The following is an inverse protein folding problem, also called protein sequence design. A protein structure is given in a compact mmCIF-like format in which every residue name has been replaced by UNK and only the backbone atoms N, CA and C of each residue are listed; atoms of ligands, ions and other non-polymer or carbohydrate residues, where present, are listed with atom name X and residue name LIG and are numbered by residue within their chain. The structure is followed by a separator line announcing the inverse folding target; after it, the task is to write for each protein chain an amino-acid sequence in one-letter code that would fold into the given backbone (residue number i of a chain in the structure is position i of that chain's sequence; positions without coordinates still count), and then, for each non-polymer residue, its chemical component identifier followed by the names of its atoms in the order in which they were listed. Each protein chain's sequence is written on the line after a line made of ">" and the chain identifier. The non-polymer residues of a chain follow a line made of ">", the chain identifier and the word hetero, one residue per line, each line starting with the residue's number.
data_IF_297438675888
#
_entry.id   IF_297438675888
#
_cell.length_a   1.000
_cell.length_b   1.000
_cell.length_c   1.000
_cell.angle_alpha   90.00
_cell.angle_beta   90.00
_cell.angle_gamma   90.00
#
_symmetry.space_group_name_H-M   'P 1'
#
loop_
_entity.id
_entity.type
_entity.pdbx_description
1 polymer ?
#
# COMPACT_ATOMS: atom_id res chain seq x y z
N UNK A 1 14.74 -0.42 -14.05
CA UNK A 1 16.02 -1.10 -13.92
C UNK A 1 16.97 -1.30 -12.28
N UNK A 2 17.45 -0.04 -11.92
CA UNK A 2 17.94 0.30 -10.99
C UNK A 2 17.39 -0.23 -9.34
N UNK A 3 15.72 0.59 -9.72
CA UNK A 3 15.18 0.11 -8.37
C UNK A 3 14.78 -0.86 -8.50
N UNK A 4 14.16 -1.95 -9.42
CA UNK A 4 14.30 -3.03 -9.94
C UNK A 4 15.06 -3.99 -8.72
N UNK A 5 16.19 -3.54 -8.44
CA UNK A 5 17.13 -4.65 -8.04
C UNK A 5 17.70 -4.39 -6.65
N UNK A 6 16.58 -3.24 -5.99
CA UNK A 6 17.06 -2.68 -4.45
C UNK A 6 15.78 -3.20 -4.08
N UNK A 7 16.02 -3.87 -2.41
CA UNK A 7 15.07 -4.52 -1.65
C UNK A 7 15.29 -3.95 -0.44
N UNK A 8 14.50 -3.74 0.46
CA UNK A 8 14.15 -3.48 1.95
C UNK A 8 15.58 -4.03 2.69
N UNK A 9 15.64 -5.36 2.44
CA UNK A 9 16.65 -6.17 2.93
C UNK A 9 18.12 -5.38 2.89
N UNK A 10 18.37 -5.33 1.48
CA UNK A 10 19.31 -4.49 0.72
C UNK A 10 19.92 -3.33 1.17
N UNK A 11 19.09 -2.60 2.02
CA UNK A 11 19.62 -0.99 2.50
C UNK A 11 19.31 -1.03 3.84
N UNK A 12 20.57 0.04 4.35
CA UNK A 12 20.51 -0.06 5.68
C UNK A 12 19.54 1.48 6.30
N UNK A 13 19.29 2.02 5.29
CA UNK A 13 18.83 3.46 5.53
C UNK A 13 17.47 3.54 4.67
N UNK A 14 16.25 4.06 5.54
CA UNK A 14 15.36 4.10 4.75
C UNK A 14 14.97 5.73 4.78
N UNK A 15 14.08 6.62 4.29
CA UNK A 15 13.79 8.10 4.44
C UNK A 15 12.38 8.33 4.90
N UNK A 16 12.41 9.41 5.76
CA UNK A 16 10.98 10.06 5.97
C UNK A 16 10.69 11.36 4.33
N UNK A 17 9.56 11.27 4.39
CA UNK A 17 8.87 12.46 3.70
C UNK A 17 8.19 13.26 4.03
N UNK A 18 8.44 14.30 4.38
CA UNK A 18 7.18 15.68 4.79
C UNK A 18 6.23 16.64 4.10
N UNK A 19 6.55 16.31 2.63
CA UNK A 19 6.67 17.57 1.53
C UNK A 19 5.06 17.81 1.63
N UNK A 20 4.10 16.57 2.47
CA UNK A 20 2.52 17.41 2.27
C UNK A 20 1.84 17.60 4.00
N UNK A 21 2.75 17.84 4.67
CA UNK A 21 2.24 18.43 5.85
C UNK A 21 1.72 19.84 5.80
N UNK A 22 2.16 20.40 4.50
CA UNK A 22 1.21 22.08 4.41
C UNK A 22 -0.16 21.33 4.15
N UNK A 23 -0.92 20.23 4.35
CA UNK A 23 -2.36 20.33 4.09
C UNK A 23 -2.40 19.12 5.06
N UNK A 24 -1.48 18.30 5.16
CA UNK A 24 -1.71 17.16 6.16
C UNK A 24 -0.81 17.04 7.39
N UNK A 25 -1.04 17.71 8.55
CA UNK A 25 0.55 18.24 9.70
C UNK A 25 0.97 16.92 9.73
N UNK A 26 -0.20 15.68 10.68
CA UNK A 26 0.20 14.53 11.20
C UNK A 26 0.48 13.65 10.14
N UNK A 27 0.82 14.00 8.54
CA UNK A 27 1.14 13.03 7.89
C UNK A 27 2.36 12.73 8.08
N UNK A 28 3.07 11.70 7.94
CA UNK A 28 5.06 11.52 7.06
C UNK A 28 4.87 9.88 6.34
N UNK A 29 5.14 10.12 5.53
CA UNK A 29 5.40 8.97 4.60
C UNK A 29 7.21 8.25 4.84
N UNK A 30 7.21 6.98 4.91
CA UNK A 30 8.59 6.83 5.09
C UNK A 30 8.47 5.73 3.79
N UNK A 31 9.58 5.95 3.02
CA UNK A 31 10.05 5.58 1.83
C UNK A 31 10.94 4.35 1.89
N UNK A 32 10.39 3.59 1.50
CA UNK A 32 11.43 2.05 1.15
C UNK A 32 11.84 2.04 -0.29
N UNK A 33 12.70 0.90 -0.67
CA UNK A 33 12.59 0.48 -2.02
C UNK A 33 11.75 0.09 -2.57
N UNK A 34 11.26 -0.93 -1.96
CA UNK A 34 9.63 -1.81 -2.13
C UNK A 34 8.23 -1.10 -1.64
N UNK A 35 8.48 0.15 -0.73
CA UNK A 35 7.58 0.92 -0.61
C UNK A 35 7.56 2.16 -1.06
N UNK A 36 7.38 2.51 -2.26
CA UNK A 36 7.62 3.65 -2.92
C UNK A 36 6.44 4.94 -2.14
N UNK A 37 6.73 6.27 -1.89
CA UNK A 37 6.01 8.00 -1.48
C UNK A 37 4.50 7.29 -2.07
N UNK A 38 3.47 7.20 -1.71
CA UNK A 38 1.85 6.92 -1.91
C UNK A 38 1.71 7.85 -3.20
N UNK A 39 2.20 9.52 -3.39
CA UNK A 39 2.05 9.74 -4.57
C UNK A 39 2.73 9.43 -5.99
N UNK A 40 3.42 8.67 -6.06
CA UNK A 40 4.06 7.58 -7.10
C UNK A 40 5.05 8.20 -7.51
N UNK A 41 5.08 9.66 -7.10
CA UNK A 41 6.49 10.00 -7.69
C UNK A 41 7.57 10.66 -6.74
N UNK A 42 7.55 10.00 -5.58
CA UNK A 42 9.27 9.67 -4.79
C UNK A 42 9.59 8.37 -4.50
N UNK A 43 10.24 7.81 -5.31
CA UNK A 43 11.15 6.62 -4.97
C UNK A 43 12.08 6.73 -3.80
N UNK A 44 12.63 5.47 -3.27
CA UNK A 44 13.54 5.45 -1.93
C UNK A 44 15.16 6.36 -2.83
N UNK A 45 15.27 6.22 -3.90
CA UNK A 45 16.30 6.90 -5.02
C UNK A 45 16.48 8.71 -4.82
N UNK A 46 15.00 9.02 -5.43
CA UNK A 46 14.58 10.60 -4.72
C UNK A 46 14.94 10.98 -3.71
N UNK A 47 14.22 10.01 -3.05
CA UNK A 47 14.38 10.47 -1.61
C UNK A 47 15.91 10.45 -1.08
N UNK A 48 16.53 10.01 -1.39
CA UNK A 48 17.94 9.97 -0.90
C UNK A 48 18.79 11.41 -1.77
N UNK A 49 18.71 11.00 -2.99
CA UNK A 49 18.89 12.30 -3.74
C UNK A 49 19.00 13.56 -3.41
N UNK A 50 17.28 13.85 -2.78
CA UNK A 50 16.52 15.44 -2.31
C UNK A 50 17.51 15.21 -1.33
N UNK A 51 17.83 14.45 -0.15
CA UNK A 51 18.31 14.83 1.06
C UNK A 51 19.68 15.15 0.99
N UNK A 52 20.56 14.36 0.07
CA UNK A 52 22.02 14.63 -0.86
C UNK A 52 21.91 16.41 -0.95
N UNK A 53 21.00 16.77 -1.97
CA UNK A 53 21.12 18.35 -2.51
C UNK A 53 20.76 19.48 -1.02
N UNK A 54 19.48 18.72 -0.23
CA UNK A 54 19.20 19.69 0.77
C UNK A 54 19.11 19.25 1.93
N UNK A 55 20.02 18.47 2.90
CA UNK A 55 20.02 18.25 4.22
C UNK A 55 19.00 18.65 5.16
N UNK A 56 18.43 20.05 4.83
CA UNK A 56 17.71 20.87 5.68
C UNK A 56 16.17 20.33 5.01
N UNK A 57 16.09 19.39 3.61
CA UNK A 57 14.36 19.39 3.12
C UNK A 57 13.59 18.50 3.89
N UNK A 58 12.44 18.18 2.86
CA UNK A 58 11.69 17.33 3.53
C UNK A 58 11.69 16.03 3.47
N UNK A 59 12.78 15.31 2.85
CA UNK A 59 13.26 13.87 2.91
C UNK A 59 14.44 13.78 4.26
N UNK A 60 14.22 13.01 4.87
CA UNK A 60 15.17 12.83 6.10
C UNK A 60 15.92 11.22 6.58
N UNK A 61 17.00 10.93 6.86
CA UNK A 61 17.25 9.38 6.52
C UNK A 61 16.85 8.88 7.58
N UNK A 62 16.39 7.48 8.03
CA UNK A 62 16.15 6.92 8.88
C UNK A 62 16.73 5.60 8.85
N UNK A 63 17.93 5.42 9.78
CA UNK A 63 18.63 4.10 10.05
C UNK A 63 17.50 2.80 10.34
N UNK A 64 17.84 2.05 9.33
CA UNK A 64 17.07 0.28 9.66
C UNK A 64 17.70 -0.35 10.76
N UNK A 65 17.55 0.05 11.84
CA UNK A 65 18.04 -0.86 13.47
C UNK A 65 16.61 -0.64 14.02
N UNK A 66 16.52 -1.72 15.09
CA UNK A 66 15.72 -2.01 16.40
C UNK A 66 14.50 -2.51 15.37
N UNK A 67 14.47 -3.51 14.91
CA UNK A 67 13.15 -4.16 14.28
C UNK A 67 12.63 -4.62 15.28
N UNK A 68 11.31 -4.78 15.42
CA UNK A 68 10.69 -5.39 16.31
C UNK A 68 9.76 -6.74 15.73
N UNK A 69 9.74 -6.35 15.03
CA UNK A 69 8.65 -7.47 13.99
C UNK A 69 8.87 -7.21 12.35
N UNK A 70 9.61 -8.28 11.54
CA UNK A 70 9.54 -8.41 10.20
C UNK A 70 8.45 -8.80 9.75
N UNK A 71 7.23 -9.06 10.14
CA UNK A 71 6.35 -9.77 9.54
C UNK A 71 5.70 -8.30 8.90
N UNK A 72 5.17 -7.07 9.96
CA UNK A 72 4.51 -5.73 9.98
C UNK A 72 5.92 -4.77 9.58
N UNK A 73 6.50 -5.25 9.75
CA UNK A 73 8.29 -4.26 9.34
C UNK A 73 8.16 -2.91 10.30
N UNK A 74 7.72 -3.61 11.39
CA UNK A 74 8.00 -2.90 12.64
C UNK A 74 9.21 -1.96 12.98
N UNK A 75 9.99 -0.86 13.47
CA UNK A 75 11.30 -0.59 13.81
C UNK A 75 11.52 0.73 14.80
N UNK A 76 12.00 0.54 15.97
CA UNK A 76 11.97 1.42 16.69
C UNK A 76 12.39 2.52 16.30
N UNK A 77 13.11 2.68 15.58
CA UNK A 77 14.27 4.34 14.27
C UNK A 77 12.88 4.60 13.96
N UNK A 78 12.81 4.05 12.92
CA UNK A 78 11.17 4.84 12.20
C UNK A 78 9.98 5.16 13.02
N UNK A 79 9.66 4.61 14.01
CA UNK A 79 8.72 4.75 15.13
C UNK A 79 8.99 6.34 15.42
N UNK A 80 10.17 6.29 16.19
CA UNK A 80 10.77 7.52 16.09
C UNK A 80 11.00 9.04 15.35
N UNK A 81 11.53 8.21 14.47
CA UNK A 81 11.30 9.63 13.51
C UNK A 81 9.91 9.53 12.82
N UNK A 82 9.34 9.10 12.64
CA UNK A 82 7.78 9.00 12.65
C UNK A 82 7.24 9.93 13.99
N UNK A 83 7.48 10.01 15.33
CA UNK A 83 6.97 10.70 16.02
C UNK A 83 7.16 12.10 16.13
N UNK A 84 8.60 12.11 15.70
CA UNK A 84 9.59 13.22 16.09
C UNK A 84 8.66 13.80 14.52
N UNK A 85 8.53 13.78 13.34
CA UNK A 85 8.16 14.37 11.98
C UNK A 85 6.56 14.87 11.98
N UNK A 86 5.60 14.34 12.81
CA UNK A 86 4.14 14.51 13.27
C UNK A 86 4.06 15.02 14.95
N UNK A 87 4.91 15.57 15.46
CA UNK A 87 5.09 16.14 16.65
C UNK A 87 4.31 15.40 17.04
N UNK A 88 4.19 14.17 17.81
CA UNK A 88 4.04 13.31 18.42
C UNK A 88 2.17 12.74 18.35
N UNK A 89 1.42 13.16 17.38
CA UNK A 89 0.36 12.42 16.82
C UNK A 89 0.98 11.03 16.11
N UNK A 90 1.57 10.38 15.83
CA UNK A 90 2.31 9.23 15.39
C UNK A 90 2.98 8.46 16.09
N UNK A 91 2.90 7.50 16.84
CA UNK A 91 4.03 7.06 17.66
C UNK A 91 4.25 5.39 17.12
N UNK A 92 3.06 4.80 16.91
CA UNK A 92 3.50 3.49 16.12
C UNK A 92 3.31 3.86 14.39
N UNK A 93 3.88 3.31 13.77
CA UNK A 93 3.68 2.48 12.10
C UNK A 93 4.21 1.34 12.00
N UNK A 94 3.04 0.43 11.35
CA UNK A 94 4.04 -0.55 10.83
C UNK A 94 3.93 -0.18 8.65
N UNK A 95 4.94 -0.75 8.11
CA UNK A 95 5.42 -0.69 6.69
C UNK A 95 4.63 -1.61 6.28
N UNK A 96 4.51 -3.07 6.22
CA UNK A 96 3.68 -3.62 5.90
C UNK A 96 2.16 -4.69 6.11
N UNK A 97 1.99 -3.61 6.98
CA UNK A 97 0.24 -4.20 7.52
C UNK A 97 -0.66 -2.50 7.04
N UNK A 98 -2.07 -3.28 6.52
CA UNK A 98 -2.77 -2.53 6.52
C UNK A 98 -3.51 -2.35 7.64
N UNK A 99 -3.73 -2.92 9.02
CA UNK A 99 -4.54 -3.42 9.76
C UNK A 99 -3.74 -2.89 11.32
N UNK A 100 -2.98 -3.53 11.48
CA UNK A 100 -1.81 -2.96 12.65
C UNK A 100 -0.84 -1.98 12.54
N UNK A 101 -1.44 -0.56 13.25
CA UNK A 101 -0.64 0.81 13.16
C UNK A 101 -0.47 0.97 11.56
N UNK A 102 -1.30 1.10 10.68
CA UNK A 102 -0.70 1.42 9.28
C UNK A 102 -0.65 2.74 9.06
N UNK A 103 0.31 3.26 8.19
CA UNK A 103 1.56 4.60 7.82
C UNK A 103 0.04 5.35 7.66
N UNK A 104 -0.14 6.73 7.48
CA UNK A 104 -1.06 7.67 7.16
C UNK A 104 -1.19 7.79 5.84
N UNK A 105 -2.33 8.38 5.51
CA UNK A 105 -2.24 9.10 3.64
C UNK A 105 -2.45 10.45 4.22
N UNK A 106 -1.64 11.23 3.46
CA UNK A 106 -2.20 12.45 3.12
C UNK A 106 -3.68 12.84 2.14
N UNK A 107 -2.95 12.95 1.04
CA UNK A 107 -4.11 12.91 0.08
C UNK A 107 -4.31 12.82 -1.64
N UNK A 108 -2.43 12.64 -1.97
CA UNK A 108 -2.55 12.85 -2.90
C UNK A 108 -2.29 11.13 -3.91
N UNK A 109 -2.46 10.29 -2.70
CA UNK A 109 -2.35 8.62 -3.34
C UNK A 109 -3.01 8.94 -4.60
N UNK A 110 -2.51 7.54 -5.92
CA UNK A 110 -3.16 7.04 -7.12
C UNK A 110 -4.01 6.21 -6.62
N UNK A 111 -3.81 5.33 -5.83
CA UNK A 111 -5.14 4.46 -5.68
C UNK A 111 -5.23 4.23 -3.91
N UNK A 112 -6.28 3.70 -3.72
CA UNK A 112 -6.83 3.44 -2.18
C UNK A 112 -7.05 1.71 -2.34
N UNK A 113 -6.04 0.95 -1.02
CA UNK A 113 -6.30 -0.21 -0.58
C UNK A 113 -7.44 -0.11 0.19
N UNK A 114 -8.71 -0.67 0.63
CA UNK A 114 -9.39 -1.27 1.26
C UNK A 114 -9.58 -2.58 1.64
N UNK A 115 -10.06 -2.70 2.61
CA UNK A 115 -10.61 -4.05 3.49
C UNK A 115 -11.80 -4.67 2.36
N UNK A 116 -12.50 -6.01 2.11
CA UNK A 116 -13.40 -6.50 1.85
C UNK A 116 -13.62 -8.00 2.79
N UNK A 117 -13.99 -7.61 4.37
CA UNK A 117 -14.07 -8.66 5.15
C UNK A 117 -14.60 -9.78 4.65
N UNK A 118 -16.10 -9.55 4.01
CA UNK A 118 -16.57 -10.79 3.48
C UNK A 118 -16.01 -11.77 2.14
N UNK A 119 -15.31 -11.12 1.13
CA UNK A 119 -14.37 -12.02 0.22
C UNK A 119 -12.77 -12.05 0.96
N UNK A 120 -12.91 -12.06 2.02
CA UNK A 120 -11.44 -12.18 3.03
C UNK A 120 -10.50 -11.84 2.52
N UNK A 121 -10.08 -10.19 1.57
CA UNK A 121 -9.39 -9.70 0.88
C UNK A 121 -9.28 -8.37 0.72
N UNK A 122 -8.96 -7.73 -0.34
CA UNK A 122 -8.63 -6.34 -0.53
C UNK A 122 -8.94 -5.62 -1.59
N UNK A 123 -9.77 -4.69 -2.33
CA UNK A 123 -10.17 -4.11 -2.77
C UNK A 123 -8.90 -2.70 -3.36
N UNK A 124 -8.82 -2.52 -4.79
CA UNK A 124 -7.72 -1.48 -4.79
C UNK A 124 -8.86 -0.65 -5.90
N UNK A 125 -8.77 0.68 -5.78
CA UNK A 125 -9.41 1.66 -6.74
C UNK A 125 -8.50 2.79 -6.59
N UNK A 126 -8.61 3.14 -8.19
CA UNK A 126 -7.48 4.30 -8.92
C UNK A 126 -8.72 5.55 -8.64
N UNK A 127 -7.73 6.91 -8.75
CA UNK A 127 -8.31 8.08 -8.46
C UNK A 127 -9.50 8.13 -9.79
N UNK A 128 -9.02 7.59 -10.85
CA UNK A 128 -9.63 7.77 -11.88
C UNK A 128 -11.16 7.29 -12.68
N UNK A 129 -11.32 6.30 -11.68
CA UNK A 129 -12.18 5.99 -11.39
C UNK A 129 -13.28 6.14 -10.74
N UNK A 130 -14.34 6.31 -11.36
CA UNK A 130 -16.10 7.32 -11.16
C UNK A 130 -16.85 6.23 -10.48
N UNK A 131 -16.83 5.01 -10.67
CA UNK A 131 -17.63 4.16 -10.38
C UNK A 131 -17.80 3.69 -8.98
N UNK A 132 -18.77 2.96 -8.69
CA UNK A 132 -19.40 2.15 -6.89
C UNK A 132 -18.43 0.91 -6.67
N UNK A 133 -17.34 1.19 -5.89
CA UNK A 133 -16.40 0.16 -5.30
C UNK A 133 -17.27 -1.77 -5.00
N UNK A 134 -17.48 -2.37 -4.98
CA UNK A 134 -18.11 -3.64 -3.90
C UNK A 134 -17.93 -3.30 -2.14
N UNK A 135 -16.67 -2.28 -1.22
CA UNK A 135 -17.17 -1.90 -0.47
C UNK A 135 -18.39 -0.95 -0.31
N UNK A 136 -19.23 -0.21 -1.10
CA UNK A 136 -20.72 0.44 -1.33
C UNK A 136 -19.64 1.52 -0.99
N UNK A 137 -18.57 2.20 -1.70
CA UNK A 137 -17.96 3.68 -1.58
C UNK A 137 -17.51 3.78 -3.30
N UNK A 138 -18.03 5.23 -3.40
CA UNK A 138 -16.78 5.93 -4.43
C UNK A 138 -15.53 6.03 -4.09
N UNK A 139 -13.86 5.96 -5.00
CA UNK A 139 -12.92 6.58 -4.75
C UNK A 139 -13.32 8.25 -3.52
N UNK A 140 -14.43 8.98 -4.30
CA UNK A 140 -14.31 10.31 -3.16
C UNK A 140 -14.36 9.64 -1.61
N UNK A 141 -15.37 8.62 -1.79
CA UNK A 141 -15.97 8.23 0.00
C UNK A 141 -14.71 7.42 0.30
N UNK A 142 -14.06 6.78 -0.21
CA UNK A 142 -12.73 6.11 0.64
C UNK A 142 -11.60 6.79 0.50
N UNK A 143 -11.50 7.81 0.05
CA UNK A 143 -10.03 8.94 0.25
C UNK A 143 -10.47 9.97 1.65
N UNK A 144 -11.87 10.47 1.54
CA UNK A 144 -12.33 11.03 3.13
C UNK A 144 -12.12 10.19 4.00
N UNK A 145 -12.17 9.05 3.93
CA UNK A 145 -11.84 8.25 5.09
C UNK A 145 -9.92 7.63 5.42
N UNK A 146 -9.38 7.91 4.35
CA UNK A 146 -8.20 7.43 4.35
C UNK A 146 -7.52 8.68 4.60
N UNK A 147 -7.61 9.51 3.86
CA UNK A 147 -7.16 10.94 3.94
C UNK A 147 -6.29 11.76 5.26
N UNK A 148 -5.77 13.03 5.24
CA UNK A 148 -5.60 14.16 6.36
C UNK A 148 -5.02 13.45 7.28
N UNK A 149 -3.78 12.04 7.11
CA UNK A 149 -2.93 11.78 8.09
C UNK A 149 -3.14 11.23 9.62
N UNK A 150 -4.24 10.58 9.61
CA UNK A 150 -4.77 10.03 10.12
C UNK A 150 -4.55 8.38 10.02
N UNK A 151 -4.01 7.75 11.29
CA UNK A 151 -4.15 6.06 11.18
C UNK A 151 -5.53 5.03 11.04
N UNK A 152 -5.31 4.65 9.56
CA UNK A 152 -7.08 4.20 9.49
C UNK A 152 -6.98 2.61 9.37
N UNK A 153 -6.83 1.86 10.10
CA UNK A 153 -7.08 0.22 9.91
C UNK A 153 -7.47 -0.12 8.57
N UNK A 154 -7.40 -0.93 8.24
CA UNK A 154 -8.13 -1.44 6.96
C UNK A 154 -7.57 -0.43 5.15
N UNK A 155 -7.59 0.30 5.70
CA UNK A 155 -7.84 1.05 4.82
C UNK A 155 -6.38 2.13 4.12
N UNK A 156 -5.47 2.03 2.97
CA UNK A 156 -4.17 2.68 2.86
C UNK A 156 -4.41 3.31 1.73
N UNK A 157 -3.99 4.93 1.69
CA UNK A 157 -3.58 5.40 0.35
C UNK A 157 -1.89 4.90 -0.36
N UNK A 158 -1.71 4.44 -1.28
CA UNK A 158 -0.84 4.16 -2.06
C UNK A 158 -0.43 4.43 -3.78
N UNK A 159 0.87 4.67 -4.46
CA UNK A 159 0.85 4.80 -5.52
C UNK A 159 0.41 3.32 -6.26
N UNK A 160 0.59 3.52 -8.05
CA UNK A 160 0.36 2.02 -8.36
C UNK A 160 1.32 1.06 -8.53
N UNK A 161 2.13 1.91 -8.59
CA UNK A 161 3.59 0.90 -8.26
C UNK A 161 4.14 -0.34 -7.55
N UNK A 162 3.22 0.37 -6.13
CA UNK A 162 3.24 -0.22 -5.31
C UNK A 162 2.79 -1.51 -4.90
N UNK A 163 1.50 -1.81 -5.52
CA UNK A 163 0.54 -2.89 -5.80
C UNK A 163 1.30 -4.50 -6.25
N UNK A 164 2.42 -4.25 -7.78
CA UNK A 164 3.24 -5.60 -7.68
C UNK A 164 4.67 -6.04 -6.07
N UNK A 165 4.49 -4.85 -5.33
CA UNK A 165 5.52 -5.02 -4.46
C UNK A 165 5.61 -6.39 -3.95
N UNK A 166 6.80 -6.90 -3.15
CA UNK A 166 6.88 -7.89 -2.26
C UNK A 166 6.53 -7.99 -1.01
N UNK A 167 6.06 -6.25 -0.87
CA UNK A 167 6.11 -5.54 0.65
C UNK A 167 4.72 -5.08 0.59
N UNK A 168 3.85 -5.04 -0.73
CA UNK A 168 2.17 -4.90 -0.53
C UNK A 168 1.73 -5.68 0.49
N UNK A 169 1.08 -5.26 1.32
CA UNK A 169 0.25 -5.99 2.61
C UNK A 169 1.06 -7.21 3.03
N UNK A 170 2.33 -7.32 3.11
CA UNK A 170 2.76 -8.80 3.21
C UNK A 170 2.42 -9.31 4.61
N UNK A 171 1.90 -8.51 5.68
CA UNK A 171 1.36 -9.03 6.61
C UNK A 171 0.27 -9.75 6.99
N UNK A 172 -0.26 -9.64 5.96
CA UNK A 172 -2.22 -9.79 5.69
C UNK A 172 -2.07 -11.00 4.92
N UNK A 173 -0.37 -11.50 4.05
CA UNK A 173 -0.43 -12.04 3.21
C UNK A 173 -0.82 -11.57 1.58
N UNK A 174 -0.07 -10.28 1.72
CA UNK A 174 0.56 -9.56 0.38
C UNK A 174 -0.90 -9.17 -0.98
N UNK A 175 -0.28 -9.70 -2.34
CA UNK A 175 -1.47 -9.28 -3.25
C UNK A 175 -1.82 -10.67 -3.39
N UNK A 176 -1.64 -11.66 -2.88
CA UNK A 176 -2.99 -12.48 -2.98
C UNK A 176 -4.59 -12.55 -2.07
N UNK A 177 -4.33 -11.21 -1.49
CA UNK A 177 -5.59 -10.76 -1.02
C UNK A 177 -6.17 -9.35 -2.14
N UNK A 178 -5.58 -9.45 -2.67
CA UNK A 178 -6.50 -8.63 -3.90
C UNK A 178 -7.37 -9.38 -4.16
N UNK A 179 -8.43 -9.06 -4.51
CA UNK A 179 -9.92 -9.77 -4.72
C UNK A 179 -10.66 -8.80 -6.17
N UNK A 180 -10.43 -7.19 -6.23
CA UNK A 180 -10.75 -6.54 -6.73
C UNK A 180 -10.00 -5.32 -6.99
N UNK A 181 -10.23 -4.71 -8.48
CA UNK A 181 -9.42 -3.35 -9.44
C UNK A 181 -10.12 -3.04 -10.59
N UNK A 182 -10.27 -2.02 -10.59
CA UNK A 182 -10.69 -1.81 -11.90
C UNK A 182 -10.03 -1.73 -13.07
N UNK A 183 -10.48 -2.07 -14.07
CA UNK A 183 -10.21 -2.67 -15.53
C UNK A 183 -9.10 -2.15 -16.25
N UNK A 184 -9.04 -0.97 -15.78
CA UNK A 184 -8.00 0.14 -16.19
C UNK A 184 -7.15 -0.08 -15.44
N UNK A 185 -6.77 -0.35 -14.08
CA UNK A 185 -6.20 -0.47 -13.18
C UNK A 185 -5.01 -1.64 -13.04
N UNK A 186 -5.92 -2.83 -13.57
CA UNK A 186 -5.74 -4.45 -14.13
C UNK A 186 -4.57 -4.44 -15.01
N UNK A 187 -5.38 -3.46 -15.93
CA UNK A 187 -4.77 -3.86 -17.15
C UNK A 187 -3.01 -2.97 -17.40
N UNK A 188 -3.12 -1.86 -16.58
CA UNK A 188 -1.68 -1.05 -16.48
C UNK A 188 -0.88 -1.98 -15.50
N UNK A 189 -1.62 -2.80 -14.48
CA UNK A 189 -0.44 -3.43 -13.44
C UNK A 189 -0.44 -4.69 -13.99
N UNK A 190 -1.00 -5.41 -15.04
CA UNK A 190 -0.91 -6.42 -15.23
C UNK A 190 0.59 -7.35 -14.96
N UNK A 191 1.09 -7.03 -16.51
CA UNK A 191 2.29 -7.28 -16.60
C UNK A 191 3.08 -7.71 -14.84
N UNK A 192 3.03 -6.63 -14.82
CA UNK A 192 4.26 -6.43 -13.14
C UNK A 192 3.54 -7.17 -12.06
N UNK A 193 2.13 -7.59 -11.48
CA UNK A 193 1.53 -8.00 -10.98
C UNK A 193 1.42 -9.53 -11.17
N UNK A 194 1.27 -9.82 -12.11
CA UNK A 194 1.43 -11.41 -12.48
C UNK A 194 2.84 -12.13 -12.25
N UNK A 195 3.51 -10.99 -12.99
CA UNK A 195 5.03 -11.64 -12.38
C UNK A 195 5.72 -11.96 -11.29
N UNK A 196 5.43 -10.85 -10.12
CA UNK A 196 5.10 -11.04 -8.87
C UNK A 196 4.17 -11.78 -8.13
N UNK A 197 3.09 -12.48 -8.46
CA UNK A 197 2.40 -13.53 -8.40
C UNK A 197 2.90 -14.92 -9.02
N UNK A 198 3.59 -15.14 -9.95
CA UNK A 198 4.36 -16.21 -10.50
C UNK A 198 5.39 -16.24 -9.49
N UNK A 199 6.30 -15.45 -9.33
CA UNK A 199 7.18 -15.98 -8.32
C UNK A 199 7.51 -16.25 -6.91
N UNK A 200 6.15 -15.41 -6.41
CA UNK A 200 6.19 -15.53 -5.31
C UNK A 200 5.28 -16.77 -4.75
N UNK A 201 3.74 -17.07 -6.07
CA UNK A 201 3.04 -18.00 -5.51
C UNK A 201 2.46 -19.32 -6.95
N UNK A 202 3.13 -18.72 -7.73
CA UNK A 202 3.67 -20.23 -9.04
C UNK A 202 2.35 -19.38 -10.00
N UNK A 203 1.68 -18.72 -9.45
CA UNK A 203 0.33 -18.19 -10.31
C UNK A 203 0.41 -16.84 -11.18
N UNK A 204 0.34 -17.99 -12.63
CA UNK A 204 0.73 -17.10 -13.92
C UNK A 204 -0.30 -16.33 -13.74
N UNK A 205 -1.50 -16.12 -14.27
CA UNK A 205 -2.63 -15.59 -14.65
C UNK A 205 -3.71 -14.92 -13.48
N UNK A 206 -2.30 -14.32 -12.47
CA UNK A 206 -3.42 -13.91 -11.04
C UNK A 206 -4.38 -12.58 -11.39
N UNK A 207 -4.13 -11.87 -12.24
CA UNK A 207 -4.74 -11.10 -12.53
C UNK A 207 -6.72 -11.06 -13.40
N UNK A 208 -6.48 -12.60 -13.92
CA UNK A 208 -7.88 -12.94 -14.06
C UNK A 208 -8.64 -13.51 -13.35
N UNK A 209 -7.87 -13.66 -11.82
CA UNK A 209 -8.62 -14.04 -10.69
C UNK A 209 -9.09 -12.92 -10.03
N UNK A 210 -9.02 -11.86 -10.39
CA UNK A 210 -9.33 -10.61 -9.35
C UNK A 210 -10.57 -9.41 -10.57
N UNK A 211 -11.41 -9.69 -9.78
CA UNK A 211 -12.79 -8.82 -10.70
C UNK A 211 -12.90 -7.63 -10.77
N UNK A 212 -13.54 -6.90 -11.48
CA UNK A 212 -13.72 -5.55 -12.02
C UNK A 212 -14.64 -5.25 -12.29
N UNK A 213 -14.94 -3.83 -12.03
CA UNK A 213 -16.34 -2.98 -12.53
C UNK A 213 -17.23 -3.81 -13.63
N UNK A 214 -16.39 -4.33 -14.64
CA UNK A 214 -17.26 -5.27 -15.54
C UNK A 214 -17.64 -6.85 -15.55
N UNK A 215 -17.18 -7.30 -14.41
CA UNK A 215 -17.98 -8.11 -13.82
C UNK A 215 -18.92 -7.93 -12.92
N UNK A 216 -18.47 -7.25 -11.65
CA UNK A 216 -19.43 -6.68 -10.32
C UNK A 216 -18.90 -5.45 -9.58
N UNK A 217 -20.00 -4.95 -8.99
CA UNK A 217 -19.80 -4.11 -8.30
C UNK A 217 -20.23 -4.14 -6.75
N UNK A 218 -20.96 -5.65 -6.46
CA UNK A 218 -21.59 -5.90 -5.45
C UNK A 218 -20.66 -6.73 -4.66
N UNK A 219 -20.50 -7.11 -3.26
CA UNK A 219 -19.75 -7.59 -2.43
C UNK A 219 -20.19 -9.35 -2.62
N UNK A 220 -21.79 -9.73 -2.68
CA UNK A 220 -22.21 -10.76 -2.87
C UNK A 220 -22.26 -11.27 -4.15
N UNK A 221 -22.09 -10.81 -5.35
CA UNK A 221 -21.48 -11.49 -6.28
C UNK A 221 -20.64 -11.33 -6.60
N UNK A 222 -19.21 -10.56 -6.04
CA UNK A 222 -18.06 -10.62 -5.90
C UNK A 222 -17.44 -11.91 -5.15
N UNK A 223 -17.79 -12.46 -4.52
CA UNK A 223 -17.80 -13.92 -4.05
C UNK A 223 -18.30 -15.03 -4.34
N UNK A 224 -19.05 -14.89 -5.17
CA UNK A 224 -19.75 -16.26 -6.47
C UNK A 224 -18.32 -15.86 -7.21
N UNK A 225 -18.25 -14.97 -7.95
CA UNK A 225 -17.15 -14.73 -8.93
C UNK A 225 -15.60 -15.32 -8.57
N UNK A 226 -15.18 -14.94 -7.31
CA UNK A 226 -13.83 -15.70 -6.45
C UNK A 226 -14.35 -16.79 -5.94
N UNK A 227 -15.61 -17.76 -5.87
CA UNK A 227 -15.31 -18.98 -5.73
C UNK A 227 -15.35 -19.78 -7.24
N UNK A 228 -15.98 -19.37 -8.15
CA UNK A 228 -15.85 -20.02 -9.52
C UNK A 228 -14.77 -19.69 -10.16
N UNK A 229 -13.41 -19.10 -9.75
CA UNK A 229 -12.29 -18.13 -10.07
C UNK A 229 -11.23 -19.23 -8.97
N UNK A 230 -11.87 -19.92 -8.19
CA UNK A 230 -11.30 -20.93 -7.21
C UNK A 230 -9.87 -19.59 -6.65
N UNK A 231 -10.33 -17.87 -6.41
CA UNK A 231 -9.38 -17.44 -5.66
C UNK A 231 -8.74 -17.66 -4.21
N UNK A 232 -7.19 -17.73 -4.24
CA UNK A 232 -6.52 -17.86 -2.92
C UNK A 232 -6.68 -17.46 -1.87
N UNK A 233 -7.61 -16.00 -1.93
CA UNK A 233 -7.85 -15.30 -0.45
C UNK A 233 -8.88 -15.98 -0.26
N UNK A 234 -9.87 -16.54 -0.18
CA UNK A 234 -11.07 -17.41 0.20
C UNK A 234 -10.20 -19.02 0.62
N UNK A 235 -9.17 -19.44 0.70
CA UNK A 235 -8.67 -20.26 1.50
C UNK A 235 -7.34 -19.87 2.39
N UNK A 236 -7.28 -18.49 2.28
CA UNK A 236 -6.37 -18.42 3.39
C UNK A 236 -6.65 -17.86 5.26
N UNK A 237 -6.05 -17.80 5.82
CA UNK A 237 -6.61 -17.52 7.38
C UNK A 237 -7.68 -16.22 6.83
N UNK A 238 -8.32 -16.16 8.15
CA UNK A 238 -8.84 -14.81 8.00
C UNK A 238 -8.10 -13.71 8.07
N UNK A 239 -8.37 -12.54 7.15
CA UNK A 239 -7.48 -11.07 7.31
C UNK A 239 -8.15 -10.70 8.54
N UNK A 240 -8.99 -10.52 9.63
CA UNK A 240 -9.39 -10.31 10.61
C UNK A 240 -10.26 -11.51 11.54
#
# INVERSE_FOLDING_TARGET
>A
DRLNAMTDESVDTFYTCTLCQSFAPAHCCVVTPERLGLCGAVSWLDAKATNQLNPTGPCQPIEKTGCTDERTGAYTTVNEAVGAATQGAVNTVTLYSILEDPMTSCGCFECICGIIPECNGLIICNREFGGMTPTGMTFGELASMTGGGVQTPGFMGHGRHFIASKKFAKAEGGIERIVWMPKELKDDVAERLNKTAKELYGIENFTDMIADETITTDSAELIEFLTEKGHPALGMDPIM
#
